data_IF_034774535629
#
_entry.id   IF_034774535629
#
_cell.length_a   1.000
_cell.length_b   1.000
_cell.length_c   1.000
_cell.angle_alpha   90.00
_cell.angle_beta   90.00
_cell.angle_gamma   90.00
#
_symmetry.space_group_name_H-M   'P 1'
#
loop_
_entity.id
_entity.type
_entity.pdbx_description
1 polymer ?
#
# COMPACT_ATOMS: atom_id res chain seq x y z
N UNK A 1 -9.12 13.74 -16.57
CA UNK A 1 -10.38 12.44 -16.66
C UNK A 1 -10.58 12.10 -15.97
N UNK A 2 -10.41 12.32 -14.55
CA UNK A 2 -11.30 12.00 -13.29
C UNK A 2 -12.09 13.38 -13.33
N UNK A 3 -12.16 13.79 -14.12
CA UNK A 3 -13.56 15.25 -14.15
C UNK A 3 -14.48 14.83 -13.37
N UNK A 4 -14.96 13.83 -13.04
CA UNK A 4 -16.35 13.40 -12.59
C UNK A 4 -16.21 13.18 -11.24
N UNK A 5 -15.62 12.46 -10.05
CA UNK A 5 -14.82 11.82 -9.25
C UNK A 5 -14.94 13.44 -8.17
N UNK A 6 -15.83 13.13 -6.92
CA UNK A 6 -15.75 14.28 -5.92
C UNK A 6 -15.12 13.45 -4.75
N UNK A 7 -15.19 14.02 -3.01
CA UNK A 7 -15.14 14.00 -2.13
C UNK A 7 -16.62 13.42 -1.82
N UNK A 8 -17.33 12.87 -2.42
CA UNK A 8 -18.77 12.44 -1.96
C UNK A 8 -19.03 10.94 -2.56
N UNK A 9 -18.19 10.67 -3.75
CA UNK A 9 -18.26 9.62 -4.31
C UNK A 9 -16.95 8.80 -5.29
N UNK A 10 -17.10 8.10 -5.29
CA UNK A 10 -16.55 7.41 -6.30
C UNK A 10 -16.68 7.08 -7.30
N UNK A 11 -15.65 7.21 -8.52
CA UNK A 11 -16.56 6.88 -9.74
C UNK A 11 -15.38 5.30 -10.54
N UNK A 12 -16.27 4.57 -11.41
CA UNK A 12 -15.56 3.27 -11.18
C UNK A 12 -14.16 3.28 -13.22
N UNK A 13 -13.57 3.05 -12.40
CA UNK A 13 -12.25 4.16 -13.29
C UNK A 13 -11.50 2.00 -14.39
N UNK A 14 -12.09 1.02 -13.91
CA UNK A 14 -12.07 -0.33 -13.99
C UNK A 14 -11.28 -0.82 -15.25
N UNK A 15 -12.13 0.03 -16.41
CA UNK A 15 -11.93 0.06 -18.05
C UNK A 15 -11.07 0.73 -18.65
N UNK A 16 -10.76 1.12 -17.70
CA UNK A 16 -8.85 2.21 -18.13
C UNK A 16 -8.10 1.13 -17.68
N UNK A 17 -8.32 -0.05 -17.51
CA UNK A 17 -6.90 -0.87 -16.37
C UNK A 17 -6.45 -1.59 -17.63
N UNK A 18 -4.92 -1.47 -17.44
CA UNK A 18 -4.14 -2.68 -18.17
C UNK A 18 -4.78 -4.09 -17.79
N UNK A 19 -5.08 -5.27 -18.48
CA UNK A 19 -5.78 -6.05 -17.89
C UNK A 19 -5.01 -6.69 -16.80
N UNK A 20 -3.52 -6.91 -16.68
CA UNK A 20 -2.53 -7.02 -15.90
C UNK A 20 -3.30 -6.99 -14.19
N UNK A 21 -3.40 -5.62 -14.16
CA UNK A 21 -4.16 -5.06 -13.15
C UNK A 21 -5.16 -5.60 -11.96
N UNK A 22 -5.71 -6.68 -13.20
CA UNK A 22 -7.00 -7.15 -12.66
C UNK A 22 -6.54 -8.74 -12.45
N UNK A 23 -5.08 -9.30 -12.47
CA UNK A 23 -4.62 -10.26 -11.63
C UNK A 23 -4.28 -10.23 -10.50
N UNK A 24 -4.01 -8.92 -9.60
CA UNK A 24 -3.45 -8.84 -8.66
C UNK A 24 -3.99 -9.15 -7.59
N UNK A 25 -2.61 -10.00 -6.91
CA UNK A 25 -3.07 -10.51 -5.49
C UNK A 25 -2.58 -9.07 -4.38
N UNK A 26 -3.30 -8.78 -3.53
CA UNK A 26 -3.24 -7.80 -1.93
C UNK A 26 -3.29 -9.04 -0.62
N UNK A 27 -2.21 -9.28 -0.74
CA UNK A 27 -1.82 -10.13 0.44
C UNK A 27 -1.30 -9.66 2.22
N UNK A 28 -2.16 -9.15 2.99
CA UNK A 28 -1.94 -8.36 3.53
C UNK A 28 -1.78 -9.25 5.02
N UNK A 29 -0.44 -8.80 5.35
CA UNK A 29 0.62 -9.53 6.52
C UNK A 29 0.37 -8.51 7.87
N UNK A 30 -0.37 -9.42 8.81
CA UNK A 30 -0.60 -9.08 10.40
C UNK A 30 0.23 -8.95 11.20
N UNK A 31 0.96 -7.15 11.07
CA UNK A 31 2.11 -7.37 12.54
C UNK A 31 1.45 -7.44 13.75
N UNK A 32 0.61 -6.46 13.91
CA UNK A 32 -0.21 -6.09 14.74
C UNK A 32 -1.79 -6.59 14.68
N UNK A 33 -2.51 -6.89 16.09
CA UNK A 33 -4.11 -7.05 15.80
C UNK A 33 -4.30 -6.16 16.98
N UNK A 34 -3.40 -5.33 17.93
CA UNK A 34 -3.84 -4.02 18.39
C UNK A 34 -4.41 -3.14 17.96
N UNK A 35 -5.75 -2.57 18.60
CA UNK A 35 -5.90 -1.47 18.44
C UNK A 35 -5.20 -0.51 18.08
N UNK A 36 -5.56 0.40 17.08
CA UNK A 36 -4.77 1.83 16.89
C UNK A 36 -4.83 2.85 17.81
N UNK A 37 -3.91 3.05 18.60
CA UNK A 37 -3.68 4.34 19.43
C UNK A 37 -4.21 5.80 18.97
N UNK A 38 -4.76 5.66 18.00
CA UNK A 38 -4.80 6.76 17.14
C UNK A 38 -5.98 6.26 16.03
N UNK A 39 -7.47 6.85 15.76
CA UNK A 39 -8.24 6.79 14.57
C UNK A 39 -7.22 7.40 13.37
N UNK A 40 -8.13 7.09 12.62
CA UNK A 40 -7.65 7.26 10.62
C UNK A 40 -8.21 8.89 10.86
N UNK A 41 -8.91 9.52 11.94
CA UNK A 41 -9.33 10.48 11.69
C UNK A 41 -8.58 11.28 12.38
N UNK A 42 -7.91 11.23 13.69
CA UNK A 42 -7.46 11.94 14.36
C UNK A 42 -5.84 11.85 13.67
N UNK A 43 -5.09 11.28 13.22
CA UNK A 43 -4.02 11.01 12.27
C UNK A 43 -4.25 11.88 11.23
N UNK A 44 -5.37 11.81 10.18
CA UNK A 44 -5.46 13.06 9.64
C UNK A 44 -5.54 14.67 10.35
N UNK A 45 -6.31 14.44 11.33
CA UNK A 45 -6.08 16.27 11.93
C UNK A 45 -4.52 16.73 12.54
N UNK A 46 -4.05 15.48 12.75
CA UNK A 46 -2.76 15.87 13.01
C UNK A 46 -1.68 16.31 11.93
N UNK A 47 -1.97 16.29 10.67
CA UNK A 47 -1.65 16.87 9.39
C UNK A 47 -2.05 18.66 9.36
N UNK A 48 -2.52 18.82 10.22
CA UNK A 48 -2.92 20.50 9.70
C UNK A 48 -1.95 21.14 9.75
N UNK A 49 -1.85 21.16 10.87
CA UNK A 49 -0.24 22.25 11.38
C UNK A 49 1.09 21.25 11.60
N UNK A 50 1.07 20.54 10.56
CA UNK A 50 2.35 19.65 10.09
C UNK A 50 3.30 20.04 8.99
N UNK A 51 4.46 20.91 9.10
CA UNK A 51 5.31 22.26 8.13
C UNK A 51 5.25 21.14 7.00
N UNK A 52 5.41 20.09 6.70
CA UNK A 52 5.49 19.22 5.58
C UNK A 52 4.54 19.14 4.73
N UNK A 53 3.41 19.83 5.11
CA UNK A 53 2.03 19.04 4.95
C UNK A 53 1.66 19.36 3.39
N UNK A 54 1.80 20.86 2.76
CA UNK A 54 1.85 21.23 1.78
C UNK A 54 2.58 20.71 0.45
N UNK A 55 3.92 20.21 0.63
CA UNK A 55 5.02 19.72 -0.19
C UNK A 55 4.27 18.21 -0.39
N UNK A 56 3.77 17.63 0.38
CA UNK A 56 3.41 16.13 0.70
C UNK A 56 2.11 16.32 -0.73
N UNK A 57 1.08 17.75 -0.26
CA UNK A 57 -0.21 17.26 -0.59
C UNK A 57 0.13 17.92 -1.87
N UNK A 58 0.65 18.80 -2.74
CA UNK A 58 1.59 18.85 -3.92
C UNK A 58 2.12 17.58 -4.34
N UNK A 59 3.06 16.88 -3.34
CA UNK A 59 3.75 16.10 -4.58
C UNK A 59 2.48 14.66 -5.10
N UNK A 60 1.57 14.30 -4.04
CA UNK A 60 0.41 13.40 -4.26
C UNK A 60 -0.23 13.71 -5.77
N UNK A 61 -0.37 15.35 -6.33
CA UNK A 61 -1.14 15.36 -7.28
C UNK A 61 -0.69 15.08 -8.29
N UNK A 62 0.63 15.08 -8.43
CA UNK A 62 1.62 14.59 -9.18
C UNK A 62 1.91 13.28 -9.78
N UNK A 63 2.40 12.31 -8.31
CA UNK A 63 2.00 10.92 -8.39
C UNK A 63 1.08 10.57 -8.53
N UNK A 64 -0.08 10.87 -8.53
CA UNK A 64 -1.83 10.29 -8.98
C UNK A 64 -1.76 10.42 -10.52
N UNK A 65 -1.72 11.58 -10.57
CA UNK A 65 -1.15 11.53 -12.35
C UNK A 65 -0.04 10.19 -12.75
N UNK A 66 0.62 10.47 -12.56
CA UNK A 66 1.95 9.11 -12.67
C UNK A 66 1.10 7.57 -12.55
N UNK A 67 0.42 7.79 -11.38
CA UNK A 67 -0.27 6.11 -11.30
C UNK A 67 -1.06 5.71 -12.54
N UNK A 68 -2.16 6.79 -12.43
CA UNK A 68 -3.33 6.60 -13.70
C UNK A 68 -2.75 6.01 -14.96
N UNK A 69 -1.20 6.76 -15.09
CA UNK A 69 -0.84 6.19 -16.23
C UNK A 69 -0.14 4.80 -17.03
N UNK A 70 0.90 4.44 -15.29
CA UNK A 70 1.03 3.46 -14.83
C UNK A 70 0.36 2.13 -15.12
N UNK A 71 -1.04 2.82 -14.48
CA UNK A 71 -2.34 1.52 -14.56
C UNK A 71 -2.45 1.39 -15.82
N UNK A 72 -2.80 2.29 -16.74
CA UNK A 72 -3.00 2.65 -17.96
C UNK A 72 -2.22 1.64 -18.92
N UNK A 73 -0.72 1.87 -18.54
CA UNK A 73 0.12 1.17 -19.67
C UNK A 73 0.45 -0.55 -19.57
N UNK A 74 0.05 -0.39 -18.16
CA UNK A 74 0.43 -1.63 -17.54
C UNK A 74 2.36 -1.79 -16.81
N UNK A 75 2.05 -0.28 -16.73
CA UNK A 75 3.92 -0.30 -16.18
C UNK A 75 3.80 -0.53 -14.41
N UNK A 76 3.98 -2.03 -14.21
CA UNK A 76 4.07 -2.45 -12.96
C UNK A 76 5.51 -1.74 -11.97
N UNK A 77 6.48 -1.65 -12.46
CA UNK A 77 7.35 -1.09 -12.02
C UNK A 77 7.42 0.33 -11.79
N UNK A 78 6.92 1.41 -12.19
CA UNK A 78 6.35 2.56 -12.03
C UNK A 78 5.25 2.61 -11.10
N UNK A 79 4.10 1.73 -11.43
CA UNK A 79 3.11 1.52 -10.05
C UNK A 79 3.70 1.18 -8.79
N UNK A 80 4.71 0.34 -8.47
CA UNK A 80 5.22 -0.30 -7.39
C UNK A 80 6.35 0.95 -6.67
N UNK A 81 6.78 1.02 -7.83
CA UNK A 81 7.61 2.57 -7.04
C UNK A 81 6.87 3.91 -6.76
N UNK A 82 5.36 4.33 -6.66
CA UNK A 82 4.56 5.23 -6.42
C UNK A 82 4.00 4.98 -5.62
N UNK A 83 3.76 3.52 -5.65
CA UNK A 83 3.39 2.69 -4.28
C UNK A 83 3.78 3.03 -3.08
N UNK A 84 5.02 2.39 -3.30
CA UNK A 84 5.68 2.56 -1.83
C UNK A 84 6.28 3.65 -1.57
N UNK A 85 6.49 4.49 -2.23
CA UNK A 85 6.60 6.33 -1.88
C UNK A 85 5.53 6.81 -1.37
N UNK A 86 4.35 6.71 -1.74
CA UNK A 86 3.20 6.85 -1.31
C UNK A 86 3.20 6.47 0.56
N UNK A 87 3.42 5.14 0.70
CA UNK A 87 3.52 4.49 1.97
C UNK A 87 4.64 5.52 2.76
N UNK A 88 5.75 5.07 1.90
CA UNK A 88 6.73 5.90 3.45
C UNK A 88 6.30 7.41 3.40
N UNK A 89 6.24 8.12 2.56
CA UNK A 89 5.99 9.54 2.42
C UNK A 89 4.65 9.88 3.72
N UNK A 90 3.70 9.03 3.70
CA UNK A 90 2.34 9.32 4.57
C UNK A 90 2.86 8.85 5.93
N UNK A 91 3.81 7.90 6.22
CA UNK A 91 4.53 7.26 7.31
C UNK A 91 5.45 8.15 7.85
N UNK A 92 6.12 9.42 6.99
CA UNK A 92 6.94 10.04 7.04
C UNK A 92 6.45 10.94 8.16
N UNK A 93 5.33 11.84 7.15
CA UNK A 93 4.59 12.87 7.26
C UNK A 93 4.56 12.53 8.94
N UNK A 94 3.56 11.77 9.23
CA UNK A 94 2.87 11.27 10.69
C UNK A 94 4.64 11.46 11.66
N UNK A 95 5.53 10.33 11.65
CA UNK A 95 6.36 10.54 12.41
C UNK A 95 7.22 12.39 12.57
N UNK A 96 6.67 13.28 11.70
CA UNK A 96 6.83 14.47 11.66
C UNK A 96 5.95 15.45 12.36
N UNK A 97 4.74 14.92 12.82
CA UNK A 97 3.38 16.16 13.28
C UNK A 97 3.90 15.85 14.76
N UNK A 98 3.22 17.04 15.38
CA UNK A 98 3.16 17.33 16.75
C UNK A 98 1.71 17.02 17.21
N UNK A 99 2.29 16.00 18.49
CA UNK A 99 2.98 15.61 18.97
C UNK A 99 3.50 14.40 17.66
N UNK A 100 4.74 13.59 17.88
CA UNK A 100 4.93 12.37 16.82
C UNK A 100 4.31 11.63 16.64
N UNK A 101 4.16 10.50 15.68
CA UNK A 101 3.09 9.74 15.64
C UNK A 101 4.31 8.02 15.43
N UNK A 102 3.93 7.25 15.58
CA UNK A 102 4.80 5.99 14.84
C UNK A 102 3.82 5.04 15.11
N UNK A 103 3.91 4.53 13.24
CA UNK A 103 2.70 3.29 13.41
C UNK A 103 3.67 2.38 12.94
N UNK A 104 4.99 2.65 12.92
CA UNK A 104 5.49 1.30 12.00
C UNK A 104 6.10 0.47 13.49
N UNK A 105 6.28 -0.37 13.15
CA UNK A 105 6.12 -1.99 14.37
C UNK A 105 8.00 -2.63 13.82
N UNK A 106 8.77 -3.35 15.23
CA UNK A 106 9.89 -3.78 13.95
C UNK A 106 9.54 -4.59 13.10
N UNK A 107 8.54 -5.61 13.32
CA UNK A 107 8.26 -5.89 12.36
C UNK A 107 7.70 -5.68 11.10
N UNK A 108 7.05 -4.55 11.27
CA UNK A 108 6.90 -4.04 9.66
C UNK A 108 8.17 -3.55 9.19
N UNK A 109 8.81 -2.87 9.28
CA UNK A 109 10.56 -2.63 9.01
C UNK A 109 10.80 -3.91 8.80
N UNK A 110 11.22 -5.03 8.96
CA UNK A 110 11.76 -6.09 8.67
C UNK A 110 11.24 -6.97 7.21
N UNK A 111 9.74 -6.94 7.41
CA UNK A 111 9.34 -7.24 6.29
C UNK A 111 9.36 -6.60 5.09
N UNK A 112 8.93 -4.80 5.17
CA UNK A 112 9.74 -4.00 4.17
C UNK A 112 11.49 -4.44 3.36
N UNK A 113 12.43 -4.48 4.27
CA UNK A 113 13.82 -5.34 3.81
C UNK A 113 13.63 -6.11 3.55
N UNK A 114 12.96 -7.43 3.65
CA UNK A 114 13.08 -8.65 3.17
C UNK A 114 12.14 -8.58 1.38
N UNK A 115 11.19 -7.86 1.75
CA UNK A 115 10.76 -7.53 -0.01
C UNK A 115 11.59 -6.75 -0.33
N UNK A 116 12.61 -5.66 -0.04
CA UNK A 116 13.00 -5.39 -1.33
C UNK A 116 14.29 -6.40 -1.59
N UNK A 117 15.29 -7.15 -0.86
CA UNK A 117 15.96 -8.04 -0.84
C UNK A 117 15.33 -8.77 -1.99
N UNK A 118 14.22 -9.23 -1.56
CA UNK A 118 13.53 -10.69 -2.41
C UNK A 118 13.26 -10.39 -3.84
N UNK A 119 12.34 -8.93 -4.24
CA UNK A 119 12.87 -8.21 -5.47
C UNK A 119 13.72 -8.23 -6.08
N UNK A 120 14.56 -7.89 -5.34
CA UNK A 120 16.17 -7.40 -5.92
C UNK A 120 17.05 -8.70 -6.48
N UNK A 121 16.69 -10.21 -5.60
CA UNK A 121 17.15 -11.27 -5.72
C UNK A 121 16.88 -11.68 -7.04
N UNK A 122 15.44 -11.77 -7.04
CA UNK A 122 14.60 -12.78 -7.49
C UNK A 122 14.09 -11.89 -9.08
N UNK A 123 14.19 -10.58 -9.15
CA UNK A 123 13.62 -10.54 -10.28
C UNK A 123 12.10 -10.19 -10.14
N UNK A 124 11.20 -10.46 -9.26
CA UNK A 124 9.92 -10.71 -9.27
C UNK A 124 9.41 -9.49 -9.15
N UNK A 125 8.29 -9.06 -9.59
CA UNK A 125 7.34 -7.41 -8.66
C UNK A 125 6.96 -8.09 -8.19
N UNK A 126 7.11 -7.61 -6.98
CA UNK A 126 6.68 -7.51 -5.61
C UNK A 126 6.52 -6.22 -4.51
N UNK A 127 5.71 -5.51 -4.64
CA UNK A 127 5.77 -4.40 -3.88
C UNK A 127 4.70 -4.37 -2.51
N UNK A 128 4.86 -3.30 -2.15
CA UNK A 128 3.91 -3.35 -0.48
C UNK A 128 3.68 -1.54 -1.02
N UNK A 129 2.54 -1.85 0.07
CA UNK A 129 1.97 -0.43 0.83
C UNK A 129 1.44 -0.88 2.29
N UNK A 130 1.36 0.64 2.59
CA UNK A 130 0.99 0.82 4.22
C UNK A 130 -0.50 1.57 3.97
N UNK A 131 -1.14 0.78 5.20
CA UNK A 131 -2.27 1.65 5.18
C UNK A 131 -2.47 2.78 6.81
N UNK A 132 -2.66 3.44 7.39
CA UNK A 132 -2.70 3.86 8.40
C UNK A 132 -2.65 3.19 9.72
N UNK A 133 -1.40 1.64 10.08
CA UNK A 133 -1.25 1.03 10.83
C UNK A 133 0.28 0.30 10.59
N UNK A 134 0.64 -0.30 11.47
CA UNK A 134 1.63 -1.44 11.00
C UNK A 134 1.77 -2.49 10.16
N UNK A 135 0.38 -3.06 9.91
CA UNK A 135 0.14 -4.18 8.56
C UNK A 135 0.59 -3.83 7.48
N UNK A 136 1.54 -4.71 6.85
CA UNK A 136 1.85 -4.59 5.68
C UNK A 136 1.15 -5.23 4.42
N UNK A 137 0.36 -4.78 3.20
CA UNK A 137 -0.31 -5.03 2.28
C UNK A 137 0.96 -5.58 0.77
N UNK A 138 0.88 -6.58 0.54
CA UNK A 138 1.88 -6.98 -0.58
C UNK A 138 1.32 -7.13 -1.77
N UNK A 139 1.87 -6.39 -3.07
CA UNK A 139 1.06 -6.82 -3.95
C UNK A 139 2.05 -6.87 -4.92
N UNK A 140 1.08 -7.69 -5.91
CA UNK A 140 2.04 -8.73 -7.18
C UNK A 140 1.26 -9.17 -8.09
N UNK A 141 1.15 -9.26 -9.59
CA UNK A 141 0.38 -10.15 -10.58
C UNK A 141 0.39 -11.45 -10.16
N UNK A 142 -0.89 -12.03 -10.43
CA UNK A 142 -0.98 -13.66 -10.40
C UNK A 142 0.39 -14.47 -10.70
N UNK A 143 0.71 -13.92 -11.80
CA UNK A 143 1.71 -15.45 -12.37
C UNK A 143 2.76 -15.59 -11.43
N UNK A 144 2.98 -14.61 -10.33
CA UNK A 144 4.09 -15.05 -9.19
C UNK A 144 3.24 -15.26 -8.55
N UNK A 145 2.09 -15.82 -7.80
CA UNK A 145 1.55 -16.40 -6.87
C UNK A 145 2.11 -17.34 -6.42
N UNK A 146 2.39 -18.51 -6.81
CA UNK A 146 3.61 -19.31 -6.07
C UNK A 146 4.34 -19.22 -5.38
N UNK A 147 5.40 -18.34 -6.06
CA UNK A 147 6.49 -18.14 -5.72
C UNK A 147 6.89 -16.90 -4.57
N UNK A 148 5.95 -15.90 -4.74
CA UNK A 148 5.23 -14.93 -3.81
C UNK A 148 5.01 -15.98 -2.17
N UNK A 149 4.01 -16.61 -2.21
CA UNK A 149 2.95 -17.46 -0.87
C UNK A 149 4.06 -17.81 -0.40
N UNK A 150 5.41 -18.56 -1.25
CA UNK A 150 5.97 -19.15 -0.34
C UNK A 150 6.90 -18.68 0.21
N UNK A 151 7.57 -17.59 -0.44
CA UNK A 151 8.23 -16.49 0.62
C UNK A 151 7.34 -15.85 1.62
N UNK A 152 6.59 -15.46 1.43
CA UNK A 152 5.61 -14.82 2.76
C UNK A 152 5.43 -16.61 3.81
N UNK A 153 5.27 -17.43 3.32
CA UNK A 153 4.80 -18.47 4.56
C UNK A 153 6.32 -18.91 5.36
N UNK A 154 7.12 -19.06 4.63
CA UNK A 154 8.87 -19.30 4.48
C UNK A 154 9.38 -18.06 5.86
N UNK A 155 9.36 -16.83 5.03
CA UNK A 155 10.28 -15.97 5.64
C UNK A 155 9.74 -14.51 6.35
N UNK A 156 8.32 -14.90 6.05
CA UNK A 156 7.45 -13.18 6.32
C UNK A 156 6.60 -13.39 7.54
N UNK A 157 5.86 -14.97 7.74
CA UNK A 157 4.94 -14.75 9.01
C UNK A 157 5.86 -15.06 9.99
N UNK A 158 6.87 -15.02 10.69
CA UNK A 158 7.75 -14.63 11.67
C UNK A 158 7.84 -13.54 12.59
N UNK A 159 7.39 -12.60 11.30
CA UNK A 159 7.06 -11.01 11.95
C UNK A 159 6.01 -10.74 12.23
N UNK A 160 4.43 -11.50 11.73
CA UNK A 160 3.03 -11.28 11.43
C UNK A 160 2.83 -11.47 13.17
N UNK A 161 2.05 -11.05 13.92
CA UNK A 161 1.23 -11.58 14.92
C UNK A 161 0.39 -12.89 14.57
N UNK A 162 0.83 -13.96 15.64
CA UNK A 162 0.52 -15.36 15.65
C UNK A 162 0.56 -16.20 13.97
N UNK A 163 1.37 -15.49 13.15
CA UNK A 163 1.72 -16.05 12.37
C UNK A 163 0.73 -15.79 10.98
N UNK A 164 0.13 -14.66 11.00
CA UNK A 164 -1.06 -15.04 10.22
C UNK A 164 -0.84 -13.57 9.28
N UNK A 165 -2.29 -13.76 8.14
CA UNK A 165 -1.94 -12.66 7.11
C UNK A 165 -3.22 -13.26 6.22
N UNK A 166 -4.30 -12.38 5.55
CA UNK A 166 -5.20 -12.53 4.73
C UNK A 166 -4.66 -12.21 2.90
N UNK A 167 -4.97 -13.67 2.54
CA UNK A 167 -5.27 -13.73 1.41
C UNK A 167 -5.92 -13.04 0.57
N UNK A 168 -5.63 -12.01 -0.08
CA UNK A 168 -6.74 -11.14 -1.04
C UNK A 168 -6.48 -11.04 -2.48
N UNK A 169 -7.69 -10.65 -3.37
CA UNK A 169 -7.11 -10.28 -4.49
C UNK A 169 -8.53 -9.45 -5.09
N UNK A 170 -7.73 -8.97 -6.26
CA UNK A 170 -8.73 -8.42 -7.17
C UNK A 170 -10.39 -8.73 -7.37
N UNK A 171 -11.29 -8.22 -6.73
CA UNK A 171 -12.42 -8.46 -6.62
C UNK A 171 -13.05 -8.36 -8.04
N UNK A 172 -14.77 -8.37 -8.00
CA UNK A 172 -15.99 -8.22 -9.30
C UNK A 172 -16.54 -7.41 -8.79
N UNK A 173 -16.25 -6.55 -7.32
CA UNK A 173 -16.72 -5.14 -7.33
C UNK A 173 -17.96 -5.66 -5.64
N UNK A 174 -18.63 -4.93 -5.43
CA UNK A 174 -19.71 -4.94 -4.93
C UNK A 174 -21.02 -6.06 -5.76
N UNK A 175 -21.44 -6.65 -5.01
CA UNK A 175 -22.71 -7.49 -5.31
C UNK A 175 -24.00 -6.66 -4.46
N UNK A 176 -25.03 -5.95 -5.45
CA UNK A 176 -26.33 -6.11 -4.86
C UNK A 176 -27.01 -7.09 -4.20
N UNK A 177 -27.32 -7.28 -2.97
CA UNK A 177 -27.98 -8.34 -2.32
C UNK A 177 -29.70 -8.31 -2.58
#
# INVERSE_FOLDING_TARGET
>A
EAQDSSDLYAVGWGHHLHPIFATFHDDILIISKEEKGVSSTAGHKLMDDNPYSETRYMTVQGRMKQMLAALKAGDIELFGDILEKEAYSLHGLMMLSNPPYLLLRPGTVSVIEKVHEFRRTNKIPLYFTLDAGPNVHLLYPDLHKEVVQAFIKNELLRYCSEGSYIPDKVGNGPKQL
#
